data_IF_830055548051
#
_entry.id   IF_830055548051
#
_cell.length_a   1.000
_cell.length_b   1.000
_cell.length_c   1.000
_cell.angle_alpha   90.00
_cell.angle_beta   90.00
_cell.angle_gamma   90.00
#
_symmetry.space_group_name_H-M   'P 1'
#
loop_
_entity.id
_entity.type
_entity.pdbx_description
1 polymer ?
#
# COMPACT_ATOMS: atom_id res chain seq x y z
N UNK A 1 16.17 56.73 45.53
CA UNK A 1 15.37 56.70 44.64
C UNK A 1 15.75 56.71 42.73
N UNK A 2 16.74 56.55 42.61
CA UNK A 2 17.71 57.02 40.96
C UNK A 2 17.96 55.23 40.59
N UNK A 3 18.64 54.75 42.08
CA UNK A 3 19.46 53.33 41.36
C UNK A 3 18.35 52.27 41.38
N UNK A 4 16.89 52.39 41.99
CA UNK A 4 15.75 51.13 41.50
C UNK A 4 15.23 51.45 40.30
N UNK A 5 15.02 52.55 39.97
CA UNK A 5 14.51 53.20 38.61
C UNK A 5 15.10 52.55 37.59
N UNK A 6 16.63 53.05 37.54
CA UNK A 6 17.53 52.44 36.62
C UNK A 6 17.19 50.69 36.69
N UNK A 7 17.44 50.20 37.36
CA UNK A 7 17.39 48.45 37.78
C UNK A 7 15.95 48.30 37.44
N UNK A 8 14.66 48.55 37.60
CA UNK A 8 13.74 48.17 36.54
C UNK A 8 13.11 48.65 35.17
N UNK A 9 14.27 49.50 34.28
CA UNK A 9 14.41 49.93 32.96
C UNK A 9 14.87 49.38 32.81
N UNK A 10 16.14 48.97 33.08
CA UNK A 10 16.80 47.61 32.81
C UNK A 10 16.09 46.13 32.69
N UNK A 11 15.59 45.99 33.58
CA UNK A 11 14.66 44.27 33.43
C UNK A 11 14.09 44.66 32.82
N UNK A 12 12.82 45.75 32.32
CA UNK A 12 11.95 45.71 31.71
C UNK A 12 12.57 46.11 29.47
N UNK A 13 13.52 46.26 29.69
CA UNK A 13 14.26 46.10 28.78
C UNK A 13 15.07 44.63 28.54
N UNK A 14 15.60 44.15 29.41
CA UNK A 14 15.78 42.63 29.03
C UNK A 14 14.69 41.66 28.99
N UNK A 15 13.52 41.80 29.42
CA UNK A 15 11.97 41.16 29.43
C UNK A 15 11.83 41.63 27.97
N UNK A 16 11.73 42.60 27.48
CA UNK A 16 11.32 43.01 26.31
C UNK A 16 12.12 42.13 24.94
N UNK A 17 13.83 42.48 25.59
CA UNK A 17 14.48 41.61 24.68
C UNK A 17 14.15 39.94 24.72
N UNK A 18 13.78 39.54 25.66
CA UNK A 18 14.15 38.09 25.76
C UNK A 18 12.25 37.74 25.32
N UNK A 19 11.40 38.57 25.06
CA UNK A 19 9.69 38.56 25.24
C UNK A 19 10.04 38.15 23.45
N UNK A 20 11.03 39.57 22.94
CA UNK A 20 10.90 39.63 21.15
C UNK A 20 12.26 38.11 20.99
N UNK A 21 13.00 37.73 21.49
CA UNK A 21 13.11 36.90 20.90
C UNK A 21 12.95 35.55 21.59
N UNK A 22 11.95 35.52 22.16
CA UNK A 22 11.41 33.93 22.75
C UNK A 22 10.19 34.05 21.26
N UNK A 23 9.55 35.49 20.91
CA UNK A 23 8.41 35.54 20.20
C UNK A 23 9.29 35.08 18.58
N UNK A 24 10.56 35.80 18.18
CA UNK A 24 10.92 35.50 17.09
C UNK A 24 11.60 34.07 16.68
N UNK A 25 11.65 33.31 18.12
CA UNK A 25 12.31 31.45 17.73
C UNK A 25 11.87 30.99 16.85
N UNK A 26 11.81 30.49 15.82
CA UNK A 26 11.38 29.28 14.72
C UNK A 26 10.53 28.46 15.84
N UNK A 27 10.00 28.28 15.24
CA UNK A 27 8.86 26.61 15.52
C UNK A 27 9.25 25.37 14.53
N UNK A 28 10.22 24.80 15.72
CA UNK A 28 10.02 23.67 14.62
C UNK A 28 9.56 22.69 15.36
N UNK A 29 9.29 21.86 13.93
CA UNK A 29 8.48 20.53 14.10
C UNK A 29 9.59 19.36 13.44
N UNK A 30 9.20 18.58 13.96
CA UNK A 30 9.34 16.85 13.69
C UNK A 30 8.88 16.20 12.66
N UNK A 31 9.51 15.17 11.75
CA UNK A 31 8.96 14.21 11.17
C UNK A 31 9.42 12.80 11.16
N UNK A 32 8.62 11.74 11.10
CA UNK A 32 8.92 10.55 11.70
C UNK A 32 8.92 9.62 9.82
N UNK A 33 9.64 9.70 9.21
CA UNK A 33 9.90 8.77 8.16
C UNK A 33 10.99 8.17 8.08
N UNK A 34 10.86 7.07 7.32
CA UNK A 34 12.17 5.79 6.57
C UNK A 34 12.51 6.37 5.36
N UNK A 35 14.34 5.71 5.44
CA UNK A 35 14.83 5.40 3.96
C UNK A 35 14.05 4.68 2.78
N UNK A 36 13.48 4.53 1.78
CA UNK A 36 13.32 4.06 0.80
C UNK A 36 11.98 3.51 0.29
N UNK A 37 11.82 3.19 -0.46
CA UNK A 37 10.52 2.71 -0.45
C UNK A 37 9.21 2.06 0.21
N UNK A 38 8.20 2.64 0.54
CA UNK A 38 7.16 1.75 1.33
C UNK A 38 6.53 0.54 0.83
N UNK A 39 7.30 0.56 -0.17
CA UNK A 39 6.39 -0.82 -1.25
C UNK A 39 7.39 -2.04 -1.51
N UNK A 40 8.57 -1.74 -0.48
CA UNK A 40 9.95 -3.01 -0.91
C UNK A 40 10.34 -3.30 -2.77
N UNK A 41 10.14 -2.39 -3.24
CA UNK A 41 10.60 -1.82 -4.85
C UNK A 41 11.76 -0.88 -4.42
N UNK A 42 12.92 -0.61 -5.51
CA UNK A 42 13.64 -0.24 -5.56
C UNK A 42 13.44 1.73 -5.90
N UNK A 43 13.74 2.41 -4.64
CA UNK A 43 13.55 3.27 -5.43
C UNK A 43 14.72 4.47 -4.79
N UNK A 44 15.45 5.20 -6.19
CA UNK A 44 16.68 6.18 -6.09
C UNK A 44 16.81 7.17 -5.02
N UNK A 45 15.20 8.03 -4.95
CA UNK A 45 15.65 9.10 -4.40
C UNK A 45 14.29 8.81 -2.15
N UNK A 46 15.16 8.97 -1.59
CA UNK A 46 14.45 8.35 -0.64
C UNK A 46 13.45 9.61 -0.10
N UNK A 47 13.78 10.92 0.04
CA UNK A 47 13.73 11.55 0.69
C UNK A 47 12.61 12.88 -0.61
N UNK A 48 13.09 12.92 -1.83
CA UNK A 48 12.77 13.81 -2.61
C UNK A 48 10.86 14.34 -2.58
N UNK A 49 10.06 13.49 -2.34
CA UNK A 49 8.71 14.25 -2.06
C UNK A 49 8.78 14.79 -0.62
N UNK A 50 9.26 14.17 0.25
CA UNK A 50 9.12 14.80 1.76
C UNK A 50 9.94 16.02 1.74
N UNK A 51 11.03 16.18 1.12
CA UNK A 51 11.83 17.68 0.93
C UNK A 51 11.32 18.72 0.16
N UNK A 52 10.40 18.04 -0.56
CA UNK A 52 9.33 19.31 -1.55
C UNK A 52 8.39 19.84 -0.59
N UNK A 53 7.94 18.85 0.20
CA UNK A 53 6.67 18.95 1.02
C UNK A 53 7.14 19.62 1.61
N UNK A 54 8.25 19.86 2.55
CA UNK A 54 8.94 20.58 4.08
C UNK A 54 8.89 22.00 2.92
N UNK A 55 9.57 21.88 1.92
CA UNK A 55 10.00 23.43 1.52
C UNK A 55 8.81 24.24 0.77
N UNK A 56 7.88 23.52 0.57
CA UNK A 56 6.33 24.16 0.34
C UNK A 56 6.00 24.56 1.52
N UNK A 57 5.69 23.44 2.34
CA UNK A 57 5.28 24.16 4.09
C UNK A 57 5.69 25.41 4.75
N UNK A 58 7.51 25.59 4.35
CA UNK A 58 8.08 26.27 5.31
C UNK A 58 7.65 27.64 4.34
N UNK A 59 7.66 27.91 2.80
CA UNK A 59 7.46 28.60 2.25
C UNK A 59 6.12 29.55 2.94
N UNK A 60 5.36 28.61 2.90
CA UNK A 60 3.46 29.21 3.43
C UNK A 60 3.78 29.71 4.95
N UNK A 61 4.25 29.11 6.04
CA UNK A 61 4.69 29.15 6.75
C UNK A 61 5.92 29.40 7.35
N UNK A 62 6.14 31.39 7.55
CA UNK A 62 7.32 32.10 8.17
C UNK A 62 7.60 31.91 9.09
N UNK A 63 9.02 31.64 10.00
CA UNK A 63 9.40 31.22 10.96
C UNK A 63 8.95 30.06 11.45
N UNK A 64 8.76 28.85 11.02
CA UNK A 64 8.53 27.55 10.99
C UNK A 64 9.85 26.73 10.28
N UNK A 65 10.32 25.84 11.08
CA UNK A 65 11.10 24.61 10.31
C UNK A 65 10.69 23.43 10.65
N UNK A 66 10.91 22.47 9.92
CA UNK A 66 10.97 21.30 9.76
C UNK A 66 12.11 20.14 9.54
N UNK A 67 11.53 19.34 10.36
CA UNK A 67 13.42 17.99 10.37
C UNK A 67 12.62 16.77 10.53
N UNK A 68 13.42 15.78 10.17
CA UNK A 68 13.18 14.71 10.11
C UNK A 68 14.54 13.86 10.22
N UNK A 69 14.50 12.65 10.99
CA UNK A 69 16.06 11.33 11.21
C UNK A 69 16.28 11.30 9.58
N UNK A 70 17.06 11.08 9.02
CA UNK A 70 17.65 10.66 8.01
C UNK A 70 18.13 9.16 7.71
N UNK A 71 18.36 8.06 6.98
CA UNK A 71 18.54 7.30 7.08
C UNK A 71 18.15 5.60 8.10
N UNK A 72 16.66 6.08 8.91
CA UNK A 72 16.33 4.95 9.02
C UNK A 72 15.53 3.91 8.10
N UNK A 73 16.08 2.91 8.28
CA UNK A 73 15.83 1.60 7.18
C UNK A 73 14.08 1.30 7.67
N UNK A 74 13.62 1.34 6.46
CA UNK A 74 11.69 1.03 6.79
C UNK A 74 11.79 -0.39 7.64
N UNK A 75 12.68 -1.44 7.40
CA UNK A 75 12.24 -2.48 8.36
C UNK A 75 12.76 -2.43 10.13
N UNK A 76 13.41 -1.39 10.20
CA UNK A 76 13.90 -0.72 11.40
C UNK A 76 13.10 0.61 12.14
N UNK A 77 12.37 0.91 11.00
CA UNK A 77 11.33 2.46 11.52
C UNK A 77 10.23 1.84 12.80
N UNK A 78 9.44 1.19 12.49
CA UNK A 78 8.85 0.85 13.59
C UNK A 78 9.16 0.32 15.09
N UNK A 79 10.36 0.08 15.35
CA UNK A 79 11.01 -0.38 16.40
C UNK A 79 11.80 1.02 16.96
N UNK A 80 12.47 2.08 15.65
CA UNK A 80 12.64 3.54 16.40
C UNK A 80 12.05 3.97 16.98
N UNK A 81 10.48 3.95 15.70
CA UNK A 81 9.59 4.73 16.23
C UNK A 81 8.90 4.23 17.81
N UNK A 82 8.98 3.46 18.05
CA UNK A 82 8.38 2.67 19.59
C UNK A 82 9.51 3.46 20.63
N UNK A 83 10.64 3.51 20.21
CA UNK A 83 11.49 4.07 21.01
C UNK A 83 11.35 5.12 21.41
N UNK A 84 11.24 6.11 20.27
CA UNK A 84 10.71 7.53 20.29
C UNK A 84 9.91 8.09 21.12
N UNK A 85 8.63 6.99 21.32
CA UNK A 85 7.20 7.01 22.00
C UNK A 85 7.81 7.26 23.61
N UNK A 86 8.96 5.79 23.38
CA UNK A 86 8.81 5.48 25.50
C UNK A 86 10.27 6.63 25.68
N UNK A 87 10.99 7.12 25.48
CA UNK A 87 11.57 8.20 25.15
C UNK A 87 10.73 9.81 25.77
N UNK A 88 9.87 9.85 24.94
CA UNK A 88 9.02 11.14 25.28
C UNK A 88 9.17 12.21 24.10
N UNK A 89 10.22 11.67 22.92
CA UNK A 89 10.32 12.53 21.90
C UNK A 89 10.40 12.22 20.43
N UNK A 90 9.12 11.44 20.61
CA UNK A 90 8.38 10.77 19.31
C UNK A 90 8.14 12.66 18.09
N UNK A 91 8.07 11.96 16.77
CA UNK A 91 8.35 13.34 15.84
C UNK A 91 6.39 13.61 16.36
N UNK A 92 6.35 15.14 15.29
CA UNK A 92 4.98 15.66 15.83
C UNK A 92 4.16 14.80 14.89
N UNK A 93 4.70 14.41 13.29
CA UNK A 93 4.02 14.07 12.57
C UNK A 93 4.42 13.17 12.01
N UNK A 94 4.59 11.56 11.63
CA UNK A 94 4.89 10.46 11.66
C UNK A 94 4.12 9.36 10.34
N UNK A 95 4.60 8.85 9.76
CA UNK A 95 4.03 7.65 9.17
C UNK A 95 4.17 6.80 9.96
N UNK A 96 2.52 6.46 10.12
CA UNK A 96 1.94 5.25 11.02
C UNK A 96 2.35 3.65 10.53
N UNK A 97 3.04 2.47 11.03
CA UNK A 97 3.29 1.59 10.63
C UNK A 97 1.58 0.85 10.80
N UNK A 98 0.97 0.59 9.90
CA UNK A 98 -0.05 -0.23 9.67
C UNK A 98 -0.39 -1.16 10.95
N UNK A 99 0.57 -2.00 10.86
CA UNK A 99 1.07 -3.30 12.04
C UNK A 99 -0.03 -2.51 13.15
N UNK A 100 0.59 -1.42 13.65
CA UNK A 100 0.73 -0.88 15.00
C UNK A 100 -0.20 0.44 15.13
N UNK A 101 -1.10 0.67 14.37
CA UNK A 101 -2.17 1.49 13.84
C UNK A 101 -2.97 1.78 15.11
N UNK A 102 -3.57 0.08 14.90
CA UNK A 102 -4.47 0.15 16.36
C UNK A 102 -4.14 0.37 17.77
N UNK A 103 -2.72 -0.24 18.14
CA UNK A 103 -2.33 0.26 19.56
C UNK A 103 -2.02 1.76 19.11
N UNK A 104 -1.62 2.55 18.67
CA UNK A 104 -1.10 3.41 18.53
C UNK A 104 -2.32 4.70 18.72
N UNK A 105 -3.10 4.19 18.01
CA UNK A 105 -4.82 4.61 18.19
C UNK A 105 -5.83 4.41 19.64
N UNK A 106 -5.96 3.52 20.06
CA UNK A 106 -5.73 2.64 21.37
C UNK A 106 -5.19 2.82 22.46
N UNK A 107 -3.88 3.56 22.41
CA UNK A 107 -3.12 3.99 23.88
C UNK A 107 -3.34 5.61 23.88
N UNK A 108 -3.58 6.16 22.78
CA UNK A 108 -3.67 7.90 22.40
C UNK A 108 -1.91 8.25 22.05
N UNK A 109 -1.36 7.33 21.83
CA UNK A 109 -0.47 7.70 21.05
C UNK A 109 -0.64 9.15 19.82
N UNK A 110 -1.49 8.64 19.33
CA UNK A 110 -1.68 9.16 17.77
C UNK A 110 -3.10 10.41 18.38
N UNK A 111 -3.04 11.80 17.90
CA UNK A 111 -3.92 12.52 18.25
C UNK A 111 -5.65 12.14 17.11
N UNK A 112 -6.79 12.15 17.90
CA UNK A 112 -7.70 12.16 17.22
C UNK A 112 -8.03 13.50 16.78
N UNK A 113 -8.27 13.00 14.90
CA UNK A 113 -8.68 14.06 13.76
C UNK A 113 -10.04 14.62 14.10
N UNK A 114 -10.89 14.20 14.61
CA UNK A 114 -12.07 14.90 14.60
C UNK A 114 -12.26 16.29 14.91
N UNK A 115 -11.84 17.11 15.49
CA UNK A 115 -11.46 18.37 15.42
C UNK A 115 -10.88 19.03 14.25
N UNK A 116 -9.48 19.11 14.06
CA UNK A 116 -9.76 19.05 12.76
C UNK A 116 -9.77 19.49 11.51
N UNK A 117 -10.71 18.04 10.88
CA UNK A 117 -11.36 18.02 10.39
C UNK A 117 -13.06 18.34 10.24
N UNK A 118 -13.24 18.81 11.40
CA UNK A 118 -14.47 20.02 11.51
C UNK A 118 -14.46 20.98 11.58
N UNK A 119 -12.89 21.39 11.84
CA UNK A 119 -13.14 22.91 11.79
C UNK A 119 -12.64 23.59 10.56
N UNK A 120 -11.75 22.18 9.79
CA UNK A 120 -11.46 23.34 8.61
C UNK A 120 -11.89 22.67 7.15
N UNK A 121 -12.28 24.03 6.67
CA UNK A 121 -13.31 24.73 5.67
C UNK A 121 -12.49 24.18 3.98
N UNK A 122 -10.65 24.11 4.39
CA UNK A 122 -10.49 23.98 3.09
C UNK A 122 -10.09 22.41 3.16
N UNK A 123 -10.45 21.80 3.45
CA UNK A 123 -10.52 20.50 3.89
C UNK A 123 -11.95 19.56 3.81
N UNK A 124 -11.46 18.99 2.28
CA UNK A 124 -13.00 17.71 2.20
C UNK A 124 -12.50 16.21 2.19
N UNK A 125 -12.84 14.93 2.45
CA UNK A 125 -12.99 13.89 2.61
C UNK A 125 -13.07 13.34 1.30
N UNK A 126 -13.98 14.27 0.36
CA UNK A 126 -14.79 13.33 -0.75
C UNK A 126 -13.88 13.38 -1.76
N UNK A 127 -12.56 13.46 -1.96
CA UNK A 127 -11.62 14.04 -2.69
C UNK A 127 -10.83 12.77 -2.64
N UNK A 128 -10.65 11.69 -1.47
CA UNK A 128 -10.29 10.92 -1.44
C UNK A 128 -10.89 9.52 -1.40
N UNK A 129 -10.49 8.39 -2.14
CA UNK A 129 -11.01 6.90 -1.45
C UNK A 129 -11.56 6.55 -0.51
N UNK A 130 -12.47 6.06 -0.02
CA UNK A 130 -13.20 6.12 0.73
C UNK A 130 -12.61 4.61 1.68
N UNK A 131 -12.23 4.24 1.41
CA UNK A 131 -11.96 2.18 1.72
C UNK A 131 -10.21 3.09 2.17
N UNK A 132 -9.38 3.98 1.49
CA UNK A 132 -8.02 4.60 2.02
C UNK A 132 -8.69 5.29 3.68
N UNK A 133 -9.26 6.39 3.71
CA UNK A 133 -9.60 6.99 5.17
C UNK A 133 -10.16 6.26 5.89
N UNK A 134 -10.95 4.97 5.21
CA UNK A 134 -11.04 3.84 6.60
C UNK A 134 -10.01 3.74 7.10
N UNK A 135 -8.88 3.45 6.73
CA UNK A 135 -7.43 2.79 6.71
C UNK A 135 -7.05 3.74 7.84
N UNK A 136 -7.36 4.80 7.88
CA UNK A 136 -6.57 5.66 9.06
C UNK A 136 -8.12 6.25 10.20
N UNK A 137 -9.08 5.13 10.12
CA UNK A 137 -10.08 5.10 11.28
C UNK A 137 -9.66 4.07 12.29
N UNK A 138 -10.08 3.89 13.71
CA UNK A 138 -10.43 2.90 14.94
C UNK A 138 -11.24 3.54 15.56
N UNK A 139 -12.38 2.73 15.67
CA UNK A 139 -13.57 2.94 16.12
C UNK A 139 -14.39 3.83 15.91
N UNK A 140 -14.27 4.21 14.51
CA UNK A 140 -15.29 5.61 14.04
C UNK A 140 -14.59 6.80 13.93
N UNK A 141 -13.17 6.68 14.74
CA UNK A 141 -12.43 7.96 14.88
C UNK A 141 -11.71 7.86 13.75
N UNK A 142 -11.30 8.90 13.37
CA UNK A 142 -9.95 9.11 12.54
C UNK A 142 -9.12 9.56 12.94
N UNK A 143 -7.58 8.85 12.77
CA UNK A 143 -6.29 9.78 13.37
C UNK A 143 -5.29 9.63 12.76
N UNK A 144 -5.44 8.66 11.38
CA UNK A 144 -4.47 9.41 10.56
C UNK A 144 -4.80 9.57 8.83
N UNK A 145 -4.26 10.08 8.18
CA UNK A 145 -4.49 10.48 6.72
C UNK A 145 -3.67 9.56 5.73
N UNK A 146 -4.64 8.99 4.70
CA UNK A 146 -3.64 8.42 3.54
C UNK A 146 -2.74 9.40 2.46
N UNK A 147 -1.67 8.64 2.79
CA UNK A 147 -0.40 9.48 1.59
C UNK A 147 -0.73 9.02 0.23
N UNK A 148 -0.62 7.77 -0.15
CA UNK A 148 -0.67 7.02 -0.94
C UNK A 148 -0.78 5.52 -1.12
N UNK A 149 -1.50 4.61 -1.93
CA UNK A 149 -1.77 3.36 -1.72
C UNK A 149 -0.82 2.57 -3.39
N UNK A 150 -1.07 1.14 -2.54
CA UNK A 150 -0.54 0.25 -4.09
C UNK A 150 -1.64 -0.91 -3.67
N UNK A 151 -2.43 -0.68 -5.10
CA UNK A 151 -3.35 -1.90 -5.06
C UNK A 151 -2.46 -2.83 -6.07
N UNK A 152 -3.25 -4.46 -6.34
CA UNK A 152 -2.43 -5.45 -7.15
C UNK A 152 -3.44 -5.35 -7.74
N UNK A 153 -2.47 -5.63 -9.20
CA UNK A 153 -3.85 -5.69 -10.69
C UNK A 153 -3.22 -7.04 -11.36
N UNK A 154 -3.94 -7.81 -11.71
CA UNK A 154 -3.51 -8.61 -13.24
C UNK A 154 -2.85 -7.95 -14.50
N UNK A 155 -1.78 -8.44 -14.57
CA UNK A 155 -1.02 -8.34 -15.84
C UNK A 155 -1.35 -9.32 -16.91
N UNK A 156 -1.95 -8.73 -18.37
CA UNK A 156 -2.31 -8.93 -19.11
C UNK A 156 -1.13 -9.46 -20.13
N UNK A 157 -0.66 -10.28 -20.59
CA UNK A 157 0.35 -10.68 -21.92
C UNK A 157 -0.70 -10.53 -23.24
N UNK A 158 -0.99 -9.02 -24.04
CA UNK A 158 -0.98 -8.98 -24.76
C UNK A 158 -1.02 -9.82 -26.25
N UNK A 159 0.60 -9.75 -26.42
CA UNK A 159 0.87 -10.45 -27.56
C UNK A 159 0.55 -11.83 -27.56
N UNK A 160 1.03 -12.64 -26.45
CA UNK A 160 0.11 -13.78 -26.31
C UNK A 160 -0.80 -14.31 -26.34
N UNK A 161 -1.53 -13.45 -25.64
CA UNK A 161 -3.32 -13.40 -25.87
C UNK A 161 -3.60 -13.21 -27.72
N UNK A 162 -3.28 -12.55 -28.50
CA UNK A 162 -3.25 -12.47 -29.37
C UNK A 162 -2.68 -13.39 -30.41
N UNK A 163 -1.57 -14.09 -30.51
CA UNK A 163 -0.69 -15.40 -30.89
C UNK A 163 -1.73 -16.31 -30.81
N UNK A 164 -2.64 -16.68 -29.65
CA UNK A 164 -3.25 -17.56 -29.64
C UNK A 164 -5.04 -17.34 -29.65
N UNK A 165 -4.92 -16.15 -30.65
CA UNK A 165 -6.54 -15.77 -30.97
C UNK A 165 -7.74 -15.29 -29.79
N UNK A 166 -6.74 -15.20 -28.30
CA UNK A 166 -7.48 -14.79 -27.37
C UNK A 166 -7.54 -13.65 -27.44
N UNK A 167 -8.96 -12.69 -27.30
CA UNK A 167 -9.72 -11.90 -26.91
C UNK A 167 -9.26 -11.52 -25.16
N UNK A 168 -8.22 -10.28 -25.08
CA UNK A 168 -7.95 -9.85 -23.57
C UNK A 168 -9.56 -10.03 -23.14
N UNK A 169 -9.88 -9.87 -21.64
CA UNK A 169 -10.37 -10.42 -20.90
C UNK A 169 -11.27 -8.97 -20.35
N UNK A 170 -12.30 -8.75 -20.18
CA UNK A 170 -13.21 -7.20 -19.64
C UNK A 170 -12.81 -7.88 -18.15
N UNK A 171 -12.85 -6.75 -17.79
CA UNK A 171 -13.16 -6.22 -16.14
C UNK A 171 -14.06 -6.60 -15.23
N UNK A 172 -15.31 -7.47 -15.93
CA UNK A 172 -15.72 -8.22 -14.92
C UNK A 172 -15.95 -9.84 -15.20
N UNK A 173 -14.47 -10.52 -15.67
CA UNK A 173 -14.22 -11.54 -16.13
C UNK A 173 -14.39 -12.56 -14.96
N UNK A 174 -14.58 -14.20 -14.78
CA UNK A 174 -14.57 -14.38 -13.96
C UNK A 174 -13.63 -15.76 -13.42
N UNK A 175 -13.04 -16.92 -12.61
CA UNK A 175 -12.56 -17.69 -12.71
C UNK A 175 -12.43 -19.00 -13.41
N UNK A 176 -13.91 -18.66 -13.79
CA UNK A 176 -14.55 -20.02 -15.03
C UNK A 176 -13.47 -19.26 -16.34
N UNK A 177 -13.75 -18.10 -16.73
CA UNK A 177 -13.03 -17.70 -17.61
C UNK A 177 -11.28 -17.63 -17.65
N UNK A 178 -11.26 -17.06 -16.48
CA UNK A 178 -9.63 -17.23 -16.13
C UNK A 178 -8.77 -18.69 -16.45
N UNK A 179 -9.25 -19.65 -15.45
CA UNK A 179 -9.27 -21.53 -15.88
C UNK A 179 -9.05 -22.05 -17.22
N UNK A 180 -10.57 -21.51 -18.16
CA UNK A 180 -10.51 -21.38 -19.61
C UNK A 180 -9.12 -21.12 -20.59
N UNK A 181 -8.99 -19.38 -19.69
CA UNK A 181 -7.54 -19.28 -20.34
C UNK A 181 -6.60 -19.93 -20.54
N UNK A 182 -6.31 -20.50 -18.97
CA UNK A 182 -5.16 -20.70 -19.01
C UNK A 182 -5.03 -22.14 -19.23
N UNK A 183 -6.20 -22.87 -19.44
CA UNK A 183 -5.80 -24.31 -20.62
C UNK A 183 -5.70 -24.07 -21.77
N UNK A 184 -5.79 -22.97 -22.43
CA UNK A 184 -6.31 -22.85 -23.74
C UNK A 184 -4.85 -22.20 -24.13
N UNK A 185 -3.93 -21.64 -23.49
CA UNK A 185 -2.62 -21.02 -23.79
C UNK A 185 -1.62 -21.99 -23.04
N UNK A 186 -1.89 -22.70 -22.34
CA UNK A 186 -0.26 -23.76 -21.56
C UNK A 186 -0.84 -25.13 -22.71
N UNK A 187 0.27 -24.45 -23.15
CA UNK A 187 1.06 -26.16 -23.25
C UNK A 187 2.56 -25.95 -24.30
N UNK A 188 2.98 -27.16 -24.73
CA UNK A 188 4.13 -27.30 -25.69
C UNK A 188 4.23 -26.94 -26.68
N UNK A 189 5.32 -26.11 -27.04
CA UNK A 189 5.02 -25.20 -28.38
C UNK A 189 5.86 -25.86 -29.39
N UNK A 190 7.36 -26.12 -28.87
CA UNK A 190 8.18 -27.00 -29.85
C UNK A 190 8.17 -28.67 -29.65
N UNK A 191 7.36 -29.26 -29.52
CA UNK A 191 7.27 -30.30 -29.17
C UNK A 191 8.64 -31.63 -28.50
N UNK A 192 8.54 -30.38 -27.66
CA UNK A 192 9.81 -31.58 -26.89
C UNK A 192 9.25 -32.25 -25.58
N UNK A 193 7.78 -32.06 -24.94
CA UNK A 193 6.93 -32.81 -24.10
C UNK A 193 6.98 -32.44 -23.08
N UNK A 194 7.62 -30.66 -23.03
CA UNK A 194 7.58 -29.95 -21.92
C UNK A 194 7.05 -28.63 -22.10
N UNK A 195 5.86 -28.40 -21.47
CA UNK A 195 5.65 -26.77 -21.09
C UNK A 195 6.29 -26.26 -21.32
N UNK A 196 6.04 -25.02 -22.12
CA UNK A 196 7.03 -23.68 -22.54
C UNK A 196 6.53 -22.37 -22.89
N UNK A 197 4.68 -22.84 -22.71
CA UNK A 197 4.18 -21.68 -22.51
C UNK A 197 3.14 -21.89 -21.47
N UNK A 198 2.33 -21.20 -20.64
CA UNK A 198 1.84 -21.14 -19.13
C UNK A 198 0.65 -19.97 -19.43
N UNK A 199 -0.24 -19.93 -18.26
CA UNK A 199 -1.85 -19.59 -18.37
C UNK A 199 -1.35 -18.33 -17.29
N UNK A 200 -0.41 -18.51 -16.18
CA UNK A 200 -0.56 -17.71 -15.03
C UNK A 200 0.53 -17.91 -14.38
N UNK A 201 1.35 -16.91 -14.09
CA UNK A 201 2.24 -16.83 -12.22
C UNK A 201 2.14 -16.15 -11.64
N UNK A 202 2.33 -16.20 -10.04
CA UNK A 202 1.88 -15.67 -8.98
C UNK A 202 0.91 -15.20 -8.70
N UNK A 203 -0.35 -16.00 -9.13
CA UNK A 203 -2.08 -16.06 -8.60
C UNK A 203 -1.70 -17.24 -7.90
N UNK A 204 -1.54 -16.53 -6.02
CA UNK A 204 -1.86 -17.46 -4.85
C UNK A 204 -3.42 -17.62 -4.40
N UNK A 205 -3.65 -18.81 -3.47
CA UNK A 205 -5.12 -18.61 -2.95
C UNK A 205 -5.45 -17.71 -2.26
N UNK A 206 -4.67 -16.49 -1.71
CA UNK A 206 -5.06 -15.60 -1.27
C UNK A 206 -5.58 -14.35 -1.68
N UNK A 207 -5.00 -14.07 -3.02
CA UNK A 207 -5.55 -13.37 -3.99
C UNK A 207 -7.21 -14.41 -4.37
N UNK A 208 -6.99 -15.10 -4.28
CA UNK A 208 -8.22 -16.16 -4.86
C UNK A 208 -9.26 -16.14 -3.61
N UNK A 209 -8.99 -16.09 -2.29
CA UNK A 209 -9.57 -16.17 -0.97
C UNK A 209 -10.30 -14.46 -1.16
N UNK A 210 -9.38 -13.47 -1.70
CA UNK A 210 -9.88 -12.48 -1.73
C UNK A 210 -11.08 -11.91 -2.46
N UNK A 211 -11.08 -12.62 -3.99
CA UNK A 211 -11.92 -12.38 -5.16
C UNK A 211 -13.21 -13.11 -4.97
N UNK A 212 -13.16 -14.25 -4.00
CA UNK A 212 -14.54 -14.99 -3.54
C UNK A 212 -14.86 -14.55 -1.77
N UNK A 213 -14.80 -13.46 -1.83
CA UNK A 213 -15.02 -12.59 -0.76
C UNK A 213 -14.92 -13.75 0.64
N UNK A 214 -13.88 -13.95 0.83
CA UNK A 214 -13.64 -15.12 2.12
C UNK A 214 -13.09 -13.85 2.80
N UNK A 215 -13.16 -13.69 4.17
CA UNK A 215 -13.27 -12.76 5.35
C UNK A 215 -12.64 -13.97 6.31
N UNK A 216 -10.92 -13.70 6.15
CA UNK A 216 -10.28 -14.87 6.69
C UNK A 216 -10.31 -14.36 8.10
N UNK A 217 -10.00 -13.37 8.84
CA UNK A 217 -10.38 -12.94 10.10
C UNK A 217 -11.56 -12.49 10.69
N UNK A 218 -11.92 -12.19 11.63
CA UNK A 218 -12.20 -11.34 12.26
C UNK A 218 -11.64 -10.22 12.74
N UNK A 219 -12.90 -8.71 12.69
CA UNK A 219 -12.29 -7.43 12.42
C UNK A 219 -11.47 -7.12 13.75
N UNK A 220 -11.40 -7.61 14.38
CA UNK A 220 -10.47 -7.69 16.13
C UNK A 220 -9.72 -8.29 15.86
N UNK A 221 -8.89 -9.06 14.89
CA UNK A 221 -8.16 -10.23 14.61
C UNK A 221 -7.59 -11.06 15.89
N UNK A 222 -8.92 -11.53 16.55
CA UNK A 222 -8.89 -12.41 17.36
C UNK A 222 -9.05 -13.96 17.37
N UNK A 223 -9.81 -14.44 15.47
CA UNK A 223 -9.95 -15.40 15.73
C UNK A 223 -10.19 -15.63 13.92
N UNK A 224 -9.68 -16.75 13.42
CA UNK A 224 -9.70 -17.04 11.89
C UNK A 224 -11.07 -18.00 11.24
N UNK A 225 -11.45 -18.02 10.14
CA UNK A 225 -12.13 -18.42 9.96
C UNK A 225 -11.86 -18.82 8.61
N UNK A 226 -11.26 -20.08 8.25
CA UNK A 226 -10.81 -20.93 7.45
C UNK A 226 -12.03 -22.05 6.96
N UNK A 227 -13.21 -22.15 7.64
CA UNK A 227 -13.85 -23.78 7.39
C UNK A 227 -15.01 -22.91 6.60
N UNK A 228 -15.05 -22.21 5.39
CA UNK A 228 -16.30 -21.87 5.39
C UNK A 228 -16.41 -22.31 3.60
N UNK A 229 -17.20 -22.27 3.23
CA UNK A 229 -17.48 -23.19 1.70
C UNK A 229 -16.84 -22.04 0.70
N UNK A 230 -17.29 -20.25 0.59
CA UNK A 230 -15.61 -20.13 0.35
C UNK A 230 -14.42 -20.37 -0.01
N UNK A 231 -14.00 -20.72 1.09
CA UNK A 231 -12.96 -21.08 1.46
C UNK A 231 -12.65 -22.62 0.57
N UNK A 232 -13.37 -23.59 1.06
CA UNK A 232 -13.00 -25.18 -0.10
C UNK A 232 -13.35 -24.39 -1.32
N UNK A 233 -14.08 -23.81 -2.19
CA UNK A 233 -14.25 -23.24 -3.32
C UNK A 233 -12.54 -22.99 -3.80
N UNK A 234 -12.24 -21.93 -2.99
CA UNK A 234 -10.69 -21.64 -3.65
C UNK A 234 -9.88 -22.19 -3.62
N UNK A 235 -9.57 -23.01 -2.38
CA UNK A 235 -8.36 -24.62 -2.76
C UNK A 235 -9.27 -25.48 -3.54
N UNK A 236 -10.36 -25.52 -4.20
CA UNK A 236 -10.72 -26.74 -5.54
C UNK A 236 -10.20 -25.74 -6.78
N UNK A 237 -10.39 -24.45 -7.14
CA UNK A 237 -9.99 -23.45 -7.85
C UNK A 237 -8.22 -23.88 -8.12
N UNK A 238 -7.90 -23.69 -7.07
CA UNK A 238 -6.04 -23.74 -7.22
C UNK A 238 -5.81 -24.57 -7.19
N UNK A 239 -6.41 -26.00 -6.89
CA UNK A 239 -5.94 -27.18 -7.46
C UNK A 239 -6.45 -27.36 -8.67
N UNK A 240 -7.42 -27.18 -9.63
CA UNK A 240 -7.22 -26.67 -10.56
C UNK A 240 -5.87 -26.18 -11.90
N UNK A 241 -6.07 -24.82 -11.26
CA UNK A 241 -5.65 -24.34 -11.81
C UNK A 241 -4.03 -24.72 -11.99
N UNK A 242 -3.56 -25.18 -10.53
CA UNK A 242 -2.01 -25.51 -10.71
C UNK A 242 -2.26 -27.18 -11.68
N UNK A 243 -2.89 -27.67 -11.22
CA UNK A 243 -2.81 -28.86 -12.38
C UNK A 243 -3.22 -28.66 -13.97
N UNK A 244 -3.00 -27.59 -14.29
CA UNK A 244 -3.10 -26.93 -15.78
C UNK A 244 -1.24 -27.28 -15.93
N UNK A 245 -0.80 -26.72 -15.35
CA UNK A 245 0.70 -26.96 -15.63
C UNK A 245 1.72 -28.71 -15.18
N UNK A 246 0.78 -29.50 -14.69
CA UNK A 246 1.09 -30.93 -15.56
C UNK A 246 2.11 -30.51 -14.50
N UNK A 247 2.34 -30.00 -13.27
CA UNK A 247 3.91 -30.49 -12.51
C UNK A 247 4.78 -29.52 -12.76
N UNK A 248 4.55 -28.88 -13.33
CA UNK A 248 5.87 -27.91 -13.72
C UNK A 248 5.88 -26.43 -13.20
N UNK A 249 6.68 -26.16 -12.61
CA UNK A 249 6.80 -24.55 -11.96
C UNK A 249 6.73 -23.18 -12.98
N UNK A 250 5.76 -22.62 -13.14
CA UNK A 250 6.20 -21.13 -13.90
C UNK A 250 6.88 -20.31 -13.57
N UNK A 251 7.78 -19.74 -13.58
CA UNK A 251 8.98 -18.65 -12.72
C UNK A 251 8.56 -17.19 -13.40
N UNK A 252 9.07 -16.39 -12.98
CA UNK A 252 9.19 -14.82 -13.25
C UNK A 252 10.17 -14.69 -14.40
N UNK A 253 10.82 -15.85 -14.52
CA UNK A 253 11.78 -15.77 -15.85
C UNK A 253 10.73 -16.15 -16.94
N UNK A 254 9.60 -16.91 -16.76
CA UNK A 254 8.96 -17.63 -18.14
C UNK A 254 8.06 -16.32 -18.40
N UNK A 255 7.20 -15.56 -17.47
CA UNK A 255 6.84 -13.95 -17.59
C UNK A 255 7.94 -13.35 -18.59
N UNK A 256 9.08 -13.19 -17.96
CA UNK A 256 9.78 -12.09 -18.42
C UNK A 256 10.16 -11.97 -19.67
N UNK A 257 9.97 -13.21 -20.36
CA UNK A 257 10.57 -14.04 -22.04
C UNK A 257 9.17 -14.02 -22.85
N UNK A 258 8.04 -13.57 -21.80
CA UNK A 258 6.44 -13.67 -22.73
C UNK A 258 6.00 -14.81 -22.54
N UNK A 259 6.47 -15.98 -22.06
CA UNK A 259 6.02 -17.39 -22.28
C UNK A 259 4.22 -17.58 -21.51
N UNK A 260 4.45 -16.24 -20.61
CA UNK A 260 2.93 -16.42 -19.60
C UNK A 260 1.92 -15.54 -20.12
N UNK A 261 0.64 -15.77 -19.74
CA UNK A 261 -0.60 -14.74 -19.85
C UNK A 261 -0.60 -13.87 -19.06
N UNK A 262 -0.99 -14.40 -18.01
CA UNK A 262 -1.21 -13.54 -16.45
C UNK A 262 0.01 -13.40 -15.75
N UNK A 263 -0.10 -12.10 -15.07
CA UNK A 263 0.65 -11.83 -13.68
C UNK A 263 0.39 -11.44 -12.94
N UNK A 264 0.20 -11.67 -11.28
CA UNK A 264 -0.20 -10.30 -10.79
C UNK A 264 0.79 -9.66 -10.18
N UNK A 265 0.67 -8.48 -10.60
CA UNK A 265 1.68 -7.43 -9.47
C UNK A 265 1.16 -6.65 -8.64
N UNK A 266 1.65 -5.84 -7.78
CA UNK A 266 1.38 -4.31 -7.34
C UNK A 266 1.77 -3.26 -8.23
N UNK A 267 1.09 -2.46 -8.28
CA UNK A 267 1.30 -1.15 -8.48
C UNK A 267 2.68 -0.83 -8.66
N UNK A 268 3.27 -0.96 -7.65
CA UNK A 268 4.82 -0.24 -7.46
C UNK A 268 5.72 -1.65 -8.46
N UNK A 269 5.29 -2.66 -8.36
CA UNK A 269 6.31 -3.49 -8.63
C UNK A 269 6.22 -3.13 -10.40
N UNK A 270 4.83 -3.07 -10.92
CA UNK A 270 4.91 -2.05 -12.28
C UNK A 270 5.22 -1.27 -12.84
N UNK A 271 5.84 -0.32 -11.81
CA UNK A 271 6.01 1.23 -11.97
C UNK A 271 7.91 0.77 -11.71
N UNK A 272 8.26 -0.48 -11.44
CA UNK A 272 9.35 -0.28 -11.46
C UNK A 272 9.79 -1.53 -11.98
N UNK A 273 8.63 -2.33 -12.76
CA UNK A 273 9.20 -3.57 -13.83
C UNK A 273 9.68 -2.86 -14.51
N UNK A 274 10.87 -3.69 -14.60
CA UNK A 274 11.87 -3.22 -16.04
C UNK A 274 12.32 -4.94 -16.22
N UNK A 275 11.72 -5.55 -17.57
CA UNK A 275 11.19 -6.87 -17.95
C UNK A 275 13.47 -7.28 -17.87
N UNK A 276 13.80 -7.97 -17.92
CA UNK A 276 15.02 -8.78 -17.51
C UNK A 276 15.32 -9.08 -18.95
N UNK A 277 16.58 -8.83 -19.60
CA UNK A 277 17.23 -7.40 -19.11
C UNK A 277 16.86 -6.65 -19.86
N UNK A 278 16.64 -5.27 -19.03
CA UNK A 278 16.38 -3.65 -19.89
C UNK A 278 17.16 -3.68 -21.17
N UNK A 279 18.77 -4.32 -20.87
CA UNK A 279 19.48 -4.22 -22.05
C UNK A 279 18.99 -5.24 -22.93
N UNK A 280 18.09 -6.19 -22.71
CA UNK A 280 17.74 -6.72 -23.82
C UNK A 280 16.02 -6.31 -23.99
N UNK A 281 15.42 -5.09 -24.18
CA UNK A 281 14.49 -4.53 -24.62
C UNK A 281 14.19 -4.62 -26.17
N UNK A 282 15.27 -5.27 -26.54
CA UNK A 282 15.45 -5.99 -28.43
C UNK A 282 15.14 -7.27 -28.67
N UNK A 283 15.04 -7.98 -27.28
CA UNK A 283 14.30 -9.57 -27.56
C UNK A 283 13.21 -10.04 -26.24
N UNK A 284 12.52 -9.10 -25.99
CA UNK A 284 11.05 -9.33 -25.26
C UNK A 284 10.72 -7.98 -25.63
N UNK A 285 10.15 -8.03 -26.90
CA UNK A 285 8.92 -7.31 -27.30
C UNK A 285 7.59 -8.03 -27.38
N UNK A 286 7.08 -7.82 -26.19
CA UNK A 286 5.75 -8.62 -25.72
C UNK A 286 4.85 -7.18 -25.08
N UNK A 287 3.57 -6.98 -25.51
CA UNK A 287 2.84 -5.68 -25.28
C UNK A 287 2.24 -5.95 -24.02
N UNK A 288 1.63 -5.36 -22.65
CA UNK A 288 0.86 -6.48 -21.76
C UNK A 288 0.07 -5.10 -20.96
N UNK A 289 -1.19 -4.69 -20.69
CA UNK A 289 -1.66 -3.99 -20.23
C UNK A 289 -2.46 -4.90 -18.51
N UNK A 290 -3.35 -3.99 -18.09
CA UNK A 290 -3.63 -4.45 -16.70
C UNK A 290 -4.84 -4.62 -16.52
N UNK A 291 -5.38 -5.43 -15.86
CA UNK A 291 -7.44 -5.70 -16.08
C UNK A 291 -7.34 -6.04 -14.13
N UNK A 292 -8.76 -6.28 -13.59
CA UNK A 292 -9.10 -6.27 -12.57
C UNK A 292 -8.62 -7.82 -12.09
N UNK A 293 -8.67 -8.50 -10.90
CA UNK A 293 -8.44 -9.65 -10.96
C UNK A 293 -9.75 -10.39 -11.20
N UNK A 294 -9.78 -11.62 -11.55
CA UNK A 294 -11.17 -12.37 -11.57
C UNK A 294 -11.68 -12.88 -10.54
N UNK A 295 -12.98 -12.59 -10.67
CA UNK A 295 -13.81 -12.65 -9.93
C UNK A 295 -14.23 -14.39 -9.12
N UNK A 296 -14.17 -14.81 -8.08
CA UNK A 296 -14.97 -16.26 -7.63
C UNK A 296 -16.55 -15.87 -7.73
N UNK A 297 -16.78 -17.40 -7.78
CA UNK A 297 -18.31 -17.70 -7.96
C UNK A 297 -19.20 -16.90 -6.63
N UNK A 298 -18.36 -16.55 -5.21
CA UNK A 298 -19.27 -15.73 -4.27
C UNK A 298 -18.60 -14.27 -4.06
N UNK A 299 -17.70 -13.82 -5.09
CA UNK A 299 -17.07 -13.23 -4.91
C UNK A 299 -17.63 -11.93 -6.16
N UNK A 300 -16.36 -10.75 -6.21
CA UNK A 300 -15.94 -9.94 -6.73
C UNK A 300 -14.79 -9.71 -7.10
N UNK A 301 -14.45 -8.83 -8.52
CA UNK A 301 -13.30 -8.93 -8.71
C UNK A 301 -12.22 -7.33 -7.78
N UNK A 302 -12.30 -8.09 -6.98
CA UNK A 302 -12.00 -7.00 -5.97
C UNK A 302 -10.24 -7.14 -6.33
N UNK A 303 -9.32 -6.11 -5.44
CA UNK A 303 -8.15 -6.08 -5.09
C UNK A 303 -7.63 -5.97 -3.73
N UNK A 304 -6.36 -6.45 -3.22
CA UNK A 304 -5.89 -6.14 -2.01
C UNK A 304 -5.19 -4.64 -2.34
N UNK A 305 -4.92 -3.84 -0.96
CA UNK A 305 -4.67 -2.48 -1.26
C UNK A 305 -3.88 -2.49 -0.07
N UNK A 306 -2.56 -2.05 0.11
CA UNK A 306 -1.48 -1.30 0.77
C UNK A 306 -1.37 0.24 0.54
N UNK A 307 -1.83 0.83 2.27
CA UNK A 307 -2.08 1.95 2.33
C UNK A 307 -1.12 3.00 3.37
N UNK A 308 0.05 3.57 2.81
CA UNK A 308 0.43 4.28 3.69
C UNK A 308 -0.40 5.61 4.22
N UNK A 309 -0.16 5.43 5.16
CA UNK A 309 -0.77 6.98 6.28
C UNK A 309 0.15 7.55 7.20
N UNK A 310 -0.51 8.43 7.44
CA UNK A 310 0.16 9.75 8.82
C UNK A 310 -0.48 10.36 9.82
N UNK A 311 -0.12 10.17 10.78
CA UNK A 311 -0.73 10.70 11.88
C UNK A 311 0.02 11.71 12.62
N UNK A 312 -0.46 12.35 13.60
CA UNK A 312 0.13 13.31 14.69
C UNK A 312 0.03 12.68 15.96
N UNK A 313 1.41 13.34 16.36
CA UNK A 313 1.70 12.89 17.63
C UNK A 313 0.08 13.71 19.19
N UNK A 314 -0.41 12.51 19.64
CA UNK A 314 -0.69 13.03 20.71
C UNK A 314 -0.40 14.25 22.25
N UNK A 315 0.77 14.03 22.18
CA UNK A 315 1.85 14.96 22.74
C UNK A 315 2.78 16.11 21.72
N UNK A 316 2.25 16.54 20.86
CA UNK A 316 3.15 17.69 19.89
C UNK A 316 2.53 18.62 20.86
N UNK A 317 3.82 19.58 21.06
CA UNK A 317 3.03 20.92 21.23
C UNK A 317 2.56 21.79 20.54
N UNK A 318 2.59 21.69 19.02
CA UNK A 318 2.15 22.46 18.02
C UNK A 318 1.06 21.76 17.13
N UNK A 319 -0.02 21.59 17.38
CA UNK A 319 -1.06 20.63 16.90
C UNK A 319 -2.02 21.47 15.67
N UNK A 320 -2.02 22.84 16.13
CA UNK A 320 -2.42 23.44 14.68
C UNK A 320 -1.49 23.08 13.39
N UNK A 321 0.12 23.83 13.81
CA UNK A 321 0.53 23.53 12.65
C UNK A 321 1.18 21.95 12.64
N UNK A 322 1.28 20.90 12.93
CA UNK A 322 1.29 19.52 13.02
C UNK A 322 0.15 19.39 12.15
N UNK A 323 -1.11 19.85 12.30
CA UNK A 323 -2.32 19.30 11.23
C UNK A 323 -2.08 20.24 9.64
N UNK A 324 -1.35 21.41 9.86
CA UNK A 324 -1.46 22.22 8.44
C UNK A 324 -0.21 21.44 7.76
N UNK A 325 1.12 20.74 8.41
CA UNK A 325 2.10 19.89 7.84
C UNK A 325 1.99 18.43 7.25
N UNK A 326 0.31 18.04 8.05
CA UNK A 326 0.09 16.19 7.76
C UNK A 326 -0.82 16.68 6.64
N UNK A 327 -1.58 18.13 6.28
CA UNK A 327 -2.32 18.64 5.01
C UNK A 327 -1.43 18.75 3.83
N UNK A 328 -0.61 19.57 3.90
CA UNK A 328 0.82 19.25 3.00
C UNK A 328 0.94 18.11 2.71
N UNK A 329 0.87 17.26 3.23
CA UNK A 329 1.83 15.69 3.13
C UNK A 329 0.75 15.03 2.41
N UNK A 330 -0.74 14.93 3.06
CA UNK A 330 -1.49 13.94 2.56
C UNK A 330 -2.47 14.43 1.72
N UNK A 331 -2.66 15.99 1.53
CA UNK A 331 -4.30 16.61 0.82
C UNK A 331 -3.34 17.85 -0.24
N UNK A 332 -1.94 18.26 0.26
CA UNK A 332 -2.23 19.25 -1.06
C UNK A 332 -2.01 18.50 -2.63
N UNK A 333 -3.10 19.27 -3.70
CA UNK A 333 -2.62 18.36 -4.84
C UNK A 333 -1.39 18.35 -5.32
N UNK A 334 -0.85 19.44 -5.82
CA UNK A 334 0.66 19.63 -6.27
C UNK A 334 1.91 18.25 -4.97
N UNK A 335 1.68 18.28 -4.05
CA UNK A 335 2.17 16.83 -3.17
C UNK A 335 1.74 15.90 -3.93
N UNK A 336 0.25 15.80 -3.93
CA UNK A 336 -0.34 14.66 -4.71
C UNK A 336 0.15 14.18 -5.69
N UNK A 337 -0.24 15.13 -6.98
CA UNK A 337 0.84 14.77 -8.05
C UNK A 337 1.85 14.75 -8.21
N UNK A 338 3.18 14.90 -7.25
CA UNK A 338 4.51 14.67 -7.40
C UNK A 338 4.50 13.48 -6.46
N UNK A 339 3.86 12.80 -6.17
CA UNK A 339 3.67 11.38 -5.83
C UNK A 339 4.01 10.48 -7.43
N UNK A 340 3.65 10.78 -8.45
CA UNK A 340 3.54 10.13 -9.57
C UNK A 340 4.97 10.15 -10.54
N UNK A 341 5.47 10.82 -9.89
CA UNK A 341 7.09 10.94 -10.53
C UNK A 341 7.87 10.48 -9.28
N UNK A 342 8.02 10.78 -8.21
CA UNK A 342 8.67 10.57 -7.49
C UNK A 342 8.56 9.26 -6.34
N UNK A 343 7.74 8.89 -6.20
CA UNK A 343 7.33 7.17 -5.79
C UNK A 343 6.80 6.29 -6.61
N UNK A 344 6.25 5.19 -6.04
CA UNK A 344 5.90 4.31 -6.83
C UNK A 344 4.51 3.83 -6.95
N UNK A 345 3.99 4.94 -5.55
CA UNK A 345 2.72 4.61 -4.64
C UNK A 345 1.47 5.02 -5.88
N UNK A 346 0.46 4.83 -5.67
CA UNK A 346 -0.96 5.78 -6.18
C UNK A 346 -1.31 7.10 -5.04
N UNK A 347 -1.56 7.69 -5.42
CA UNK A 347 -1.93 9.41 -4.74
C UNK A 347 -2.99 9.02 -4.15
N UNK A 348 -3.35 9.29 -2.78
CA UNK A 348 -4.74 9.44 -2.28
C UNK A 348 -5.84 9.73 -2.57
N UNK A 349 -5.57 10.89 -3.44
CA UNK A 349 -6.51 11.95 -3.75
C UNK A 349 -6.93 11.55 -5.40
N UNK A 350 -8.30 10.97 -5.23
CA UNK A 350 -8.97 10.21 -6.18
C UNK A 350 -9.20 11.75 -7.29
N UNK A 351 -8.96 12.80 -7.35
CA UNK A 351 -9.34 13.88 -7.70
C UNK A 351 -8.11 14.26 -8.66
N UNK A 352 -7.22 13.72 -7.99
CA UNK A 352 -5.55 14.37 -8.79
C UNK A 352 -5.62 13.14 -9.46
N UNK A 353 -5.98 11.16 -8.82
CA UNK A 353 -5.71 10.48 -9.88
C UNK A 353 -6.41 10.26 -11.15
N UNK A 354 -7.55 10.62 -11.22
CA UNK A 354 -8.26 10.85 -12.48
C UNK A 354 -8.20 12.17 -13.06
N UNK A 355 -7.21 13.10 -12.86
CA UNK A 355 -6.48 13.89 -13.41
C UNK A 355 -6.44 13.52 -15.12
N UNK A 356 -6.02 14.69 -16.21
CA UNK A 356 -5.15 14.39 -17.17
C UNK A 356 -4.45 14.74 -17.15
N UNK A 357 -3.61 15.62 -16.36
CA UNK A 357 -2.33 15.73 -15.57
C UNK A 357 -1.38 14.53 -15.03
N UNK A 358 -2.22 14.40 -14.14
CA UNK A 358 -1.85 12.76 -13.27
C UNK A 358 -1.54 11.91 -14.58
N UNK A 359 -2.54 11.54 -15.57
CA UNK A 359 -2.32 10.55 -17.02
C UNK A 359 -1.23 11.16 -17.45
N UNK A 360 -0.66 12.15 -18.18
CA UNK A 360 0.41 12.80 -18.62
C UNK A 360 1.87 12.52 -18.12
N UNK A 361 1.83 12.66 -16.44
CA UNK A 361 2.75 12.45 -15.56
C UNK A 361 3.17 10.90 -15.56
N UNK A 362 2.34 10.45 -15.29
CA UNK A 362 2.43 8.55 -15.19
C UNK A 362 3.21 8.12 -16.37
N UNK A 363 2.30 9.08 -17.19
CA UNK A 363 3.08 7.91 -18.76
C UNK A 363 4.09 8.78 -19.10
N UNK A 364 4.60 10.06 -18.79
CA UNK A 364 6.30 10.81 -19.08
C UNK A 364 6.96 9.38 -18.24
N UNK A 365 6.51 9.41 -16.81
CA UNK A 365 7.13 8.77 -15.93
C UNK A 365 7.67 7.08 -15.32
N UNK A 366 6.66 6.80 -16.73
CA UNK A 366 7.20 5.03 -16.33
C UNK A 366 7.05 4.54 -17.53
N UNK A 367 8.53 4.15 -18.41
CA UNK A 367 8.20 3.71 -19.70
C UNK A 367 7.27 2.66 -20.02
N UNK A 368 7.14 2.45 -21.12
CA UNK A 368 6.47 1.22 -22.13
C UNK A 368 4.77 0.84 -21.07
N UNK A 369 4.45 2.61 -20.42
CA UNK A 369 2.97 2.75 -19.73
C UNK A 369 2.15 3.69 -20.63
N UNK A 370 2.45 2.96 -22.15
CA UNK A 370 1.64 4.53 -23.22
C UNK A 370 0.44 4.04 -23.36
N UNK A 371 -0.14 2.80 -22.89
CA UNK A 371 -1.21 2.23 -22.90
C UNK A 371 -1.70 1.96 -21.83
N UNK A 372 -1.26 2.20 -20.55
CA UNK A 372 -1.61 2.33 -19.52
C UNK A 372 -2.52 3.32 -19.02
N UNK A 373 -4.26 2.95 -18.70
CA UNK A 373 -4.89 4.04 -18.04
C UNK A 373 -5.13 4.39 -16.38
N UNK A 374 -4.74 5.25 -16.42
CA UNK A 374 -4.86 5.60 -14.58
C UNK A 374 -6.39 5.02 -14.08
N UNK A 375 -7.29 5.42 -14.79
CA UNK A 375 -8.61 4.70 -14.82
C UNK A 375 -8.93 3.46 -14.36
N UNK A 376 -8.14 2.94 -15.18
CA UNK A 376 -8.12 1.12 -14.75
C UNK A 376 -7.77 1.52 -13.13
N UNK A 377 -6.71 1.68 -12.75
CA UNK A 377 -5.97 2.16 -11.18
C UNK A 377 -7.18 2.58 -10.60
N UNK A 378 -7.86 3.69 -11.17
CA UNK A 378 -8.90 4.20 -9.96
C UNK A 378 -9.94 3.32 -9.62
N UNK A 379 -10.67 2.35 -10.65
CA UNK A 379 -11.53 1.71 -10.28
C UNK A 379 -11.26 0.29 -9.38
N UNK A 380 -10.00 -0.14 -9.80
CA UNK A 380 -9.38 -1.26 -8.91
C UNK A 380 -8.93 -0.60 -7.76
N UNK A 381 -8.93 0.39 -7.19
CA UNK A 381 -8.64 1.16 -6.02
C UNK A 381 -9.87 1.22 -5.47
N UNK A 382 -10.97 1.54 -5.91
CA UNK A 382 -12.69 1.80 -5.66
C UNK A 382 -12.81 0.26 -4.60
N UNK A 383 -12.57 -0.25 -5.57
CA UNK A 383 -13.35 -2.11 -5.52
C UNK A 383 -12.41 -2.67 -4.42
N UNK A 384 -10.98 -2.19 -3.91
CA UNK A 384 -10.23 -2.61 -3.01
C UNK A 384 -10.23 -2.66 -1.70
N UNK A 385 -9.66 -3.81 -0.95
CA UNK A 385 -9.91 -4.33 0.20
C UNK A 385 -8.62 -3.44 0.96
N UNK A 386 -8.73 -2.98 1.79
CA UNK A 386 -7.34 -3.22 2.25
C UNK A 386 -6.63 -4.18 3.57
N UNK A 387 -5.31 -4.58 4.20
CA UNK A 387 -4.94 -5.02 4.68
C UNK A 387 -5.26 -5.20 6.09
N UNK A 388 -5.66 -6.03 6.82
CA UNK A 388 -6.36 -6.12 8.43
C UNK A 388 -5.25 -5.39 9.18
N UNK A 389 -5.50 -4.58 10.16
CA UNK A 389 -4.95 -3.91 10.60
C UNK A 389 -4.46 -4.54 12.51
N UNK A 390 -4.24 -5.73 12.49
CA UNK A 390 -3.99 -5.95 14.01
C UNK A 390 -2.40 -7.20 14.27
N UNK A 391 -1.82 -6.77 14.79
CA UNK A 391 -0.43 -7.11 15.00
C UNK A 391 0.36 -8.16 14.21
N UNK A 392 -0.67 -9.23 14.48
CA UNK A 392 -0.16 -10.51 14.05
C UNK A 392 -0.61 -10.95 12.75
N UNK A 393 -1.30 -9.93 11.86
CA UNK A 393 -1.71 -10.33 10.36
C UNK A 393 -0.91 -11.34 9.76
N UNK A 394 0.55 -10.57 9.19
CA UNK A 394 1.16 -11.54 8.52
C UNK A 394 1.47 -12.80 9.03
N UNK A 395 2.41 -12.77 10.28
CA UNK A 395 2.22 -14.20 10.85
C UNK A 395 2.25 -14.76 10.75
N UNK A 396 0.37 -14.71 10.93
CA UNK A 396 -1.02 -15.66 10.86
C UNK A 396 -0.79 -16.20 9.39
N UNK A 397 -0.61 -15.09 8.61
CA UNK A 397 -0.79 -15.23 6.82
C UNK A 397 -0.03 -16.29 6.56
N UNK A 398 1.76 -15.80 7.18
CA UNK A 398 2.62 -16.68 6.37
C UNK A 398 2.59 -18.67 6.90
N UNK A 399 2.05 -18.27 8.52
CA UNK A 399 1.65 -19.73 9.23
C UNK A 399 0.83 -20.06 8.15
N UNK A 400 -0.40 -19.38 7.97
CA UNK A 400 -1.50 -19.92 7.40
C UNK A 400 -0.62 -20.88 6.09
N UNK A 401 -0.17 -20.05 5.08
CA UNK A 401 0.45 -20.13 3.86
C UNK A 401 1.59 -21.64 3.75
N UNK A 402 2.18 -21.66 4.76
CA UNK A 402 2.95 -22.66 5.28
C UNK A 402 2.37 -24.40 5.18
N UNK A 403 0.98 -23.92 6.05
CA UNK A 403 0.47 -24.96 6.69
C UNK A 403 -0.56 -25.50 5.30
N UNK A 404 -1.15 -24.36 4.42
CA UNK A 404 -1.64 -24.94 3.20
C UNK A 404 -0.66 -25.80 2.49
N UNK A 405 0.04 -25.20 2.03
CA UNK A 405 1.05 -25.81 1.23
C UNK A 405 1.56 -27.23 1.43
N UNK A 406 1.73 -27.51 2.29
CA UNK A 406 2.59 -28.52 3.48
C UNK A 406 1.34 -29.84 2.95
N UNK A 407 -0.24 -29.50 3.61
CA UNK A 407 -0.84 -30.39 3.32
C UNK A 407 -1.66 -30.73 1.92
N UNK A 408 -1.52 -29.84 0.95
CA UNK A 408 -1.66 -30.23 -0.70
C UNK A 408 -0.68 -31.24 -0.74
N UNK A 409 0.98 -31.27 -0.31
CA UNK A 409 1.93 -32.13 -0.63
C UNK A 409 1.44 -33.52 0.02
N UNK A 410 0.74 -33.65 0.94
CA UNK A 410 0.64 -34.92 2.01
C UNK A 410 -1.25 -35.58 1.83
N UNK A 411 -1.53 -34.85 0.48
CA UNK A 411 -2.77 -35.18 0.04
C UNK A 411 -3.92 -35.24 0.92
N UNK A 412 -3.90 -34.18 2.05
CA UNK A 412 -4.91 -34.45 2.54
C UNK A 412 -6.19 -33.93 2.00
N UNK A 413 -7.30 -34.18 2.75
CA UNK A 413 -8.71 -33.56 2.14
C UNK A 413 -8.69 -32.17 2.52
N UNK A 414 -9.42 -31.20 1.62
CA UNK A 414 -9.60 -29.96 1.75
C UNK A 414 -10.11 -29.50 2.70
N UNK A 415 -11.25 -30.31 3.36
CA UNK A 415 -11.61 -29.82 4.65
C UNK A 415 -11.27 -30.41 5.90
N UNK A 416 -10.54 -31.78 5.82
CA UNK A 416 -9.25 -31.59 6.85
C UNK A 416 -8.52 -30.51 7.02
N UNK A 417 -7.85 -30.13 6.14
CA UNK A 417 -6.89 -29.57 5.81
C UNK A 417 -7.66 -28.22 6.32
N UNK A 418 -8.57 -27.55 5.59
CA UNK A 418 -8.83 -26.40 6.74
C UNK A 418 -9.41 -26.11 7.99
N UNK A 419 -9.87 -27.47 8.98
CA UNK A 419 -10.02 -27.56 10.11
C UNK A 419 -8.66 -27.27 10.75
N UNK A 420 -7.73 -28.32 10.71
CA UNK A 420 -6.19 -27.99 11.08
C UNK A 420 -5.62 -26.97 10.84
N UNK A 421 -5.76 -25.96 9.82
CA UNK A 421 -5.17 -24.42 9.78
C UNK A 421 -6.05 -23.83 10.70
N UNK A 422 -7.19 -23.82 10.86
CA UNK A 422 -8.19 -22.53 11.30
C UNK A 422 -8.04 -22.66 13.19
N UNK A 423 -7.91 -24.38 13.33
CA UNK A 423 -7.22 -24.59 15.02
C UNK A 423 -5.61 -24.06 15.06
N UNK A 424 -5.13 -24.37 14.29
CA UNK A 424 -3.58 -23.96 14.78
C UNK A 424 -3.12 -22.10 14.23
N UNK A 425 -4.39 -21.77 13.52
CA UNK A 425 -3.93 -20.37 13.62
C UNK A 425 -4.82 -19.30 14.75
N UNK A 426 -5.70 -20.03 15.11
CA UNK A 426 -6.94 -19.30 16.45
C UNK A 426 -5.93 -19.99 17.42
N UNK A 427 -5.31 -21.11 17.77
CA UNK A 427 -3.89 -21.24 18.88
C UNK A 427 -2.69 -19.98 18.72
N UNK A 428 -2.47 -19.58 17.52
CA UNK A 428 -2.05 -18.29 17.45
C UNK A 428 -1.90 -17.57 17.92
N UNK A 429 -2.98 -16.77 17.49
CA UNK A 429 -3.70 -15.84 17.69
C UNK A 429 -3.93 -15.19 19.26
N UNK A 430 -4.36 -16.25 19.80
CA UNK A 430 -4.67 -16.50 21.27
C UNK A 430 -3.37 -16.30 22.27
N UNK A 431 -2.51 -16.26 21.62
CA UNK A 431 -1.06 -16.21 22.78
C UNK A 431 -0.68 -14.85 22.93
#
# INVERSE_FOLDING_TARGET
MKRGFILYLLFLLAFTCFLGWYLTRPKVLTVGIFAGSNWNVPESESYALMDEAIRRFEAEHPGVKVKYVSGIRKDDYAEWLAERFLEGNEPDVFVVPGADFSLYAATGALAPLTQPLANDTDFSVDVYYPNMLDYGRWQGISYALPVEAVPTLMFVNKTLLAKEGIPIPRNDWTWQDFLRICKMVTKDTDGDGRLDQFGVYDFDWRKAALTNDVQIFSADGKSANFTTQNMEEVLRFMTELHAVNQGQEVTAKDFDMGRVAFRTFTFAEYRTYKPYPWRIKKYSSFEWDCIKLPAGPSGHNSSIMQVMIMGISARTSEPRLSWELLKTLCYDPAIQESLLTMTQGVPARRDVVESPRAQALFTASTPGSEEMNLQIVSQVMDDSITEPKFSRYHEAMNLADHKLQHMVQEGLSIGSALNQVQKDINRYLQQ
#
